data_IF_045425321609
#
_entry.id   IF_045425321609
#
_cell.length_a   1.000
_cell.length_b   1.000
_cell.length_c   1.000
_cell.angle_alpha   90.00
_cell.angle_beta   90.00
_cell.angle_gamma   90.00
#
_symmetry.space_group_name_H-M   'P 1'
#
loop_
_entity.id
_entity.type
_entity.pdbx_description
1 polymer ?
#
# COMPACT_ATOMS: atom_id res chain seq x y z
N UNK A 1 -14.69 -3.03 10.66
CA UNK A 1 -15.55 -2.84 11.82
C UNK A 1 -16.22 -1.45 11.89
N UNK A 2 -17.47 -1.37 11.83
CA UNK A 2 -18.39 -0.16 12.08
C UNK A 2 -18.66 0.17 10.39
N UNK A 3 -18.56 1.60 9.99
CA UNK A 3 -18.47 2.01 8.95
C UNK A 3 -17.46 1.05 7.60
N UNK A 4 -16.60 0.38 8.16
CA UNK A 4 -15.40 -0.47 7.55
C UNK A 4 -16.50 -1.93 7.17
N UNK A 5 -16.69 -1.96 6.13
CA UNK A 5 -17.55 -3.77 6.26
C UNK A 5 -16.55 -4.11 4.93
N UNK A 6 -15.46 -3.73 4.95
CA UNK A 6 -14.60 -4.66 3.59
C UNK A 6 -13.17 -5.02 4.12
N UNK A 7 -12.89 -6.04 3.81
CA UNK A 7 -11.55 -6.14 4.19
C UNK A 7 -10.29 -5.24 3.93
N UNK A 8 -9.46 -4.52 4.65
CA UNK A 8 -8.23 -3.81 4.45
C UNK A 8 -6.90 -4.55 4.91
N UNK A 9 -6.21 -4.43 3.85
CA UNK A 9 -4.71 -5.35 3.74
C UNK A 9 -3.74 -4.82 4.90
N UNK A 10 -3.36 -3.76 5.31
CA UNK A 10 -2.22 -3.77 6.42
C UNK A 10 -3.38 -4.20 7.41
N UNK A 11 -4.42 -3.56 8.05
CA UNK A 11 -5.24 -4.54 9.31
C UNK A 11 -5.59 -5.47 9.54
N UNK A 12 -5.08 -5.99 8.45
CA UNK A 12 -5.29 -7.66 8.30
C UNK A 12 -4.30 -8.03 8.76
N UNK A 13 -3.27 -8.13 8.67
CA UNK A 13 -2.04 -8.85 9.24
C UNK A 13 -2.34 -8.47 11.14
N UNK A 14 -2.37 -7.09 11.27
CA UNK A 14 -2.58 -7.04 13.37
C UNK A 14 -3.85 -7.84 13.75
N UNK A 15 -4.96 -7.89 12.69
CA UNK A 15 -6.00 -9.10 13.05
C UNK A 15 -5.52 -10.64 13.01
N UNK A 16 -4.55 -10.68 11.95
CA UNK A 16 -4.07 -12.43 11.83
C UNK A 16 -3.23 -12.52 13.14
N UNK A 17 -2.39 -11.75 13.59
CA UNK A 17 -1.84 -11.86 14.57
C UNK A 17 -2.57 -12.62 16.22
N UNK A 18 -3.90 -11.82 16.37
CA UNK A 18 -5.07 -12.39 17.27
C UNK A 18 -5.54 -13.66 16.87
N UNK A 19 -5.74 -13.95 15.44
CA UNK A 19 -6.56 -15.03 15.21
C UNK A 19 -5.15 -15.93 15.23
N UNK A 20 -3.70 -15.65 14.79
CA UNK A 20 -2.76 -17.06 15.33
C UNK A 20 -2.64 -17.26 17.19
N UNK A 21 -2.98 -16.18 17.94
CA UNK A 21 -2.84 -16.53 18.93
C UNK A 21 -4.05 -17.19 19.56
N UNK A 22 -5.26 -16.78 19.44
CA UNK A 22 -6.46 -17.58 19.29
C UNK A 22 -7.05 -18.91 19.16
N UNK A 23 -5.67 -19.63 18.33
CA UNK A 23 -5.28 -20.62 17.75
C UNK A 23 -6.40 -20.98 16.35
N UNK A 24 -7.14 -20.12 15.28
CA UNK A 24 -8.04 -19.92 14.90
C UNK A 24 -7.22 -19.76 13.51
N UNK A 25 -6.17 -20.77 13.40
CA UNK A 25 -5.81 -21.39 12.03
C UNK A 25 -6.43 -21.26 10.69
N UNK A 26 -7.74 -21.84 10.87
CA UNK A 26 -8.69 -21.83 9.95
C UNK A 26 -9.47 -20.39 9.30
N UNK A 27 -9.19 -19.62 9.57
CA UNK A 27 -9.05 -18.22 9.40
C UNK A 27 -7.71 -17.41 8.79
N UNK A 28 -6.90 -17.76 9.50
CA UNK A 28 -5.48 -17.82 9.10
C UNK A 28 -5.66 -18.24 7.71
N UNK A 29 -5.76 -19.37 7.01
CA UNK A 29 -5.66 -19.71 5.98
C UNK A 29 -6.53 -19.39 4.65
N UNK A 30 -7.78 -19.05 5.57
CA UNK A 30 -8.70 -18.55 4.55
C UNK A 30 -8.23 -16.73 4.00
N UNK A 31 -7.58 -16.25 4.78
CA UNK A 31 -6.98 -15.08 4.50
C UNK A 31 -5.89 -14.56 4.24
N UNK A 32 -5.27 -16.12 4.12
CA UNK A 32 -3.88 -16.44 3.24
C UNK A 32 -4.36 -16.02 1.40
N UNK A 33 -5.32 -16.80 1.31
CA UNK A 33 -5.86 -17.29 0.50
C UNK A 33 -6.64 -16.19 -0.67
N UNK A 34 -7.31 -15.29 0.16
CA UNK A 34 -8.44 -13.81 -0.27
C UNK A 34 -6.64 -12.92 -0.64
N UNK A 35 -5.87 -12.91 0.03
CA UNK A 35 -4.89 -12.27 -0.57
C UNK A 35 -3.95 -12.57 -1.78
N UNK A 36 -3.84 -13.77 -1.90
CA UNK A 36 -3.17 -14.66 -3.07
C UNK A 36 -4.20 -14.39 -3.82
N UNK A 37 -5.24 -14.28 -4.04
CA UNK A 37 -6.30 -14.28 -5.01
C UNK A 37 -6.08 -13.26 -5.34
N UNK A 38 -6.37 -11.95 -4.55
CA UNK A 38 -6.33 -10.55 -5.02
C UNK A 38 -4.94 -10.22 -6.02
N UNK A 39 -4.09 -10.56 -5.27
CA UNK A 39 -2.39 -10.34 -6.11
C UNK A 39 -2.90 -10.96 -7.55
N UNK A 40 -3.66 -12.05 -7.62
CA UNK A 40 -3.31 -13.37 -9.18
C UNK A 40 -4.57 -12.35 -10.30
N UNK A 41 -5.42 -11.70 -9.62
CA UNK A 41 -6.84 -10.97 -9.92
C UNK A 41 -6.34 -9.50 -10.31
N UNK A 42 -5.70 -8.89 -9.71
CA UNK A 42 -5.37 -7.24 -9.70
C UNK A 42 -4.10 -7.29 -9.58
N UNK A 43 -3.06 -7.56 -9.96
CA UNK A 43 -1.37 -7.67 -9.70
C UNK A 43 -1.13 -7.18 -8.67
N UNK A 44 -1.62 -6.54 -7.97
CA UNK A 44 -1.54 -6.39 -6.13
C UNK A 44 -2.74 -5.99 -5.07
N UNK A 45 -2.22 -6.37 -3.82
CA UNK A 45 -3.80 -6.34 -2.98
C UNK A 45 -3.97 -4.29 -2.89
N UNK A 46 -5.49 -4.92 -3.46
CA UNK A 46 -5.85 -3.32 -3.04
C UNK A 46 -6.12 -2.59 -1.67
N UNK A 47 -6.11 -1.44 -1.64
CA UNK A 47 -6.53 -1.01 -0.33
C UNK A 47 -7.92 -1.52 0.76
N UNK A 48 -8.25 -2.07 0.16
CA UNK A 48 -9.17 -3.15 0.30
C UNK A 48 -10.42 -3.38 -0.68
N UNK A 49 -11.38 -4.18 -0.51
CA UNK A 49 -11.56 -5.36 -1.14
C UNK A 49 -13.17 -4.96 -2.08
N UNK A 50 -12.82 -3.10 -2.38
CA UNK A 50 -14.26 -2.90 -2.93
C UNK A 50 -13.44 -2.02 -4.30
N UNK A 51 -14.49 -1.85 -5.25
CA UNK A 51 -13.92 -1.38 -6.64
C UNK A 51 -13.38 0.11 -6.75
N UNK A 52 -13.34 0.61 -6.34
CA UNK A 52 -13.20 2.41 -6.08
C UNK A 52 -11.25 2.13 -5.55
N UNK A 53 -11.51 1.21 -4.58
CA UNK A 53 -9.77 0.91 -3.79
C UNK A 53 -8.19 0.40 -4.81
N UNK A 54 -8.98 -0.44 -6.57
CA UNK A 54 -8.27 -0.74 -7.24
C UNK A 54 -7.37 -0.06 -7.79
N UNK A 55 -7.48 1.26 -7.79
CA UNK A 55 -6.21 2.04 -7.83
C UNK A 55 -4.90 2.21 -6.77
N UNK A 56 -5.17 1.37 -6.25
CA UNK A 56 -4.17 1.52 -5.19
C UNK A 56 -4.03 0.43 -3.56
N UNK A 57 -2.77 0.25 -3.82
CA UNK A 57 -2.70 -0.79 -2.48
C UNK A 57 -2.80 0.09 -1.30
N UNK A 58 -2.23 -0.86 -0.25
CA UNK A 58 -1.84 0.20 1.35
C UNK A 58 -0.32 -0.46 1.82
N UNK A 59 0.06 -0.54 2.87
CA UNK A 59 1.34 -0.55 3.27
C UNK A 59 1.48 -2.70 3.17
N UNK A 60 2.63 -2.65 1.89
CA UNK A 60 2.31 -4.05 1.97
C UNK A 60 3.34 -5.00 3.36
N UNK A 61 2.29 -5.50 3.54
CA UNK A 61 2.50 -6.93 4.68
C UNK A 61 2.55 -7.97 4.40
N UNK A 62 2.28 -8.45 3.29
CA UNK A 62 1.98 -9.88 2.86
C UNK A 62 2.89 -10.41 3.23
N UNK A 63 4.25 -10.42 2.84
CA UNK A 63 5.23 -10.59 3.21
C UNK A 63 5.46 -11.56 4.99
N UNK A 64 4.59 -10.53 5.86
CA UNK A 64 4.90 -10.57 7.55
C UNK A 64 3.58 -11.65 7.60
N UNK A 65 2.58 -11.97 6.45
CA UNK A 65 1.33 -12.43 6.97
C UNK A 65 2.06 -14.19 6.21
N UNK A 66 2.84 -13.95 5.13
CA UNK A 66 3.46 -15.21 4.53
C UNK A 66 4.18 -15.66 6.12
N UNK A 67 5.03 -15.24 6.59
CA UNK A 67 6.33 -15.35 7.83
C UNK A 67 5.17 -15.91 9.01
N UNK A 68 3.99 -15.15 9.33
CA UNK A 68 3.37 -15.55 10.19
C UNK A 68 2.26 -16.95 10.08
N UNK A 69 2.16 -17.52 8.75
CA UNK A 69 1.58 -18.62 8.58
C UNK A 69 2.61 -19.85 8.63
N UNK A 70 3.62 -19.37 8.09
CA UNK A 70 4.65 -20.52 8.46
C UNK A 70 5.32 -20.26 9.74
N UNK A 71 5.69 -19.87 10.51
CA UNK A 71 5.81 -19.92 12.04
C UNK A 71 4.81 -21.03 12.53
N UNK A 72 3.18 -20.60 12.29
CA UNK A 72 1.79 -21.43 13.12
C UNK A 72 1.84 -22.26 12.28
N UNK A 73 2.67 -22.65 11.70
CA UNK A 73 2.59 -24.50 10.65
C UNK A 73 1.40 -24.80 9.54
N UNK A 74 1.04 -23.45 9.66
CA UNK A 74 -0.34 -23.38 9.01
C UNK A 74 -0.26 -23.42 7.17
N UNK A 75 0.99 -23.02 6.91
CA UNK A 75 1.30 -22.78 5.25
C UNK A 75 2.69 -22.79 5.38
N UNK A 76 3.75 -23.44 4.70
CA UNK A 76 4.85 -23.24 3.82
C UNK A 76 5.16 -21.47 3.33
N UNK A 77 6.17 -21.25 3.59
CA UNK A 77 6.27 -19.81 2.73
C UNK A 77 6.41 -19.93 0.96
N UNK A 78 7.33 -21.08 0.71
CA UNK A 78 7.31 -21.65 -0.40
C UNK A 78 6.26 -21.77 -1.32
N UNK A 79 4.93 -21.65 -0.85
CA UNK A 79 3.68 -21.70 -1.59
C UNK A 79 3.42 -20.46 -2.30
N UNK A 80 3.82 -19.27 -1.33
CA UNK A 80 3.16 -17.89 -1.97
C UNK A 80 4.74 -17.01 -2.25
N UNK A 81 5.48 -17.85 -3.04
CA UNK A 81 6.52 -17.34 -3.51
C UNK A 81 6.53 -16.52 -4.95
N UNK A 82 5.30 -16.98 -5.16
CA UNK A 82 5.27 -16.47 -6.81
C UNK A 82 4.25 -14.73 -6.35
N UNK A 83 3.24 -15.25 -5.68
CA UNK A 83 2.51 -14.26 -4.81
C UNK A 83 3.45 -12.75 -4.75
N UNK A 84 4.15 -13.04 -3.36
CA UNK A 84 5.39 -12.40 -2.93
C UNK A 84 6.32 -11.40 -4.54
N UNK A 85 6.70 -12.35 -5.37
CA UNK A 85 7.30 -11.78 -6.52
C UNK A 85 6.69 -10.59 -7.56
N UNK A 86 4.82 -10.93 -7.56
CA UNK A 86 3.96 -10.39 -8.07
C UNK A 86 3.78 -9.45 -7.23
N UNK A 87 3.44 -8.90 -6.34
CA UNK A 87 3.23 -7.91 -5.25
C UNK A 87 5.08 -7.31 -5.31
N UNK A 88 5.88 -7.59 -5.34
CA UNK A 88 7.03 -7.08 -5.40
C UNK A 88 7.22 -6.14 -6.96
N UNK A 89 6.90 -6.70 -7.89
CA UNK A 89 7.15 -5.93 -9.43
C UNK A 89 5.93 -5.23 -9.19
N UNK A 90 5.12 -4.91 -8.71
CA UNK A 90 3.86 -4.11 -9.20
C UNK A 90 4.39 -2.38 -8.05
N UNK A 91 5.34 -2.99 -6.99
CA UNK A 91 5.81 -1.67 -6.45
C UNK A 91 6.97 -1.60 -6.95
N UNK A 92 8.09 -2.30 -7.53
CA UNK A 92 8.75 -1.75 -8.43
C UNK A 92 8.61 -1.58 -10.11
N UNK A 93 7.30 -1.37 -10.57
CA UNK A 93 6.67 -1.03 -11.62
C UNK A 93 7.37 0.21 -12.27
N UNK A 94 8.08 -0.15 -13.79
CA UNK A 94 8.74 1.08 -14.46
C UNK A 94 10.54 1.22 -14.14
N UNK A 95 10.67 0.92 -12.81
CA UNK A 95 11.94 1.36 -12.16
C UNK A 95 13.20 0.83 -13.04
N UNK A 96 13.24 -0.24 -13.84
CA UNK A 96 14.23 0.00 -15.18
C UNK A 96 14.64 1.02 -16.23
N UNK A 97 13.37 1.89 -16.24
CA UNK A 97 13.00 2.79 -17.19
C UNK A 97 13.81 4.47 -16.74
N UNK A 98 13.88 4.49 -15.17
CA UNK A 98 14.43 5.44 -14.49
C UNK A 98 15.58 6.03 -14.65
N UNK A 99 15.88 7.48 -14.90
CA UNK A 99 16.85 7.66 -14.89
C UNK A 99 17.17 8.73 -13.60
N UNK A 100 18.29 8.69 -12.85
CA UNK A 100 18.48 9.76 -11.53
C UNK A 100 17.21 10.78 -11.35
N UNK A 101 17.02 11.35 -10.57
CA UNK A 101 15.85 12.33 -9.86
C UNK A 101 14.43 12.09 -10.68
N UNK A 102 14.31 10.79 -11.03
CA UNK A 102 12.48 10.77 -11.41
C UNK A 102 11.96 9.62 -11.07
N UNK A 103 10.91 9.88 -10.76
CA UNK A 103 10.40 8.92 -10.02
C UNK A 103 8.84 9.02 -10.98
N UNK A 104 7.96 7.04 -11.05
CA UNK A 104 7.03 6.74 -12.14
C UNK A 104 6.39 5.90 -10.92
N UNK A 105 4.68 6.33 -11.10
CA UNK A 105 4.16 5.44 -10.43
C UNK A 105 5.06 5.19 -8.81
N UNK A 106 5.28 4.43 -7.96
CA UNK A 106 5.63 3.84 -6.52
C UNK A 106 7.46 4.24 -6.19
N UNK A 107 7.72 4.16 -7.55
CA UNK A 107 9.27 4.14 -7.77
C UNK A 107 9.76 5.33 -8.02
N UNK A 108 10.93 5.76 -7.30
CA UNK A 108 11.90 6.76 -7.37
C UNK A 108 13.44 6.53 -7.44
N UNK A 109 13.71 7.30 -8.78
CA UNK A 109 15.65 6.82 -8.52
C UNK A 109 15.81 8.00 -8.30
N UNK A 110 16.95 8.14 -6.85
CA UNK A 110 17.63 9.04 -6.39
C UNK A 110 18.58 9.43 -7.12
N UNK A 111 19.51 11.02 -6.44
CA UNK A 111 20.41 11.00 -6.84
C UNK A 111 21.82 10.22 -7.08
N UNK A 112 21.76 9.51 -6.09
CA UNK A 112 22.77 8.61 -6.30
C UNK A 112 22.86 7.21 -7.13
N UNK A 113 21.20 7.29 -7.35
CA UNK A 113 20.79 5.87 -8.62
C UNK A 113 20.06 4.53 -8.03
N UNK A 114 20.50 4.95 -6.49
CA UNK A 114 19.58 3.82 -5.65
C UNK A 114 18.07 4.20 -5.93
N UNK A 115 17.62 3.48 -5.64
CA UNK A 115 16.01 2.83 -6.21
C UNK A 115 15.22 2.74 -4.61
N UNK A 116 13.91 3.90 -4.24
CA UNK A 116 13.82 3.56 -3.07
C UNK A 116 11.92 3.94 -3.88
N UNK A 117 11.05 3.85 -2.95
CA UNK A 117 9.33 4.07 -2.88
C UNK A 117 8.81 4.69 -2.45
N UNK A 118 7.89 5.44 -2.88
CA UNK A 118 6.81 6.40 -2.26
C UNK A 118 5.12 5.60 -2.47
N UNK A 119 4.12 6.21 -1.24
CA UNK A 119 2.74 5.82 -1.96
C UNK A 119 2.11 6.68 -3.08
N UNK A 120 1.69 5.95 -3.88
CA UNK A 120 1.04 6.47 -4.95
C UNK A 120 -0.23 5.77 -5.55
N UNK A 121 -1.48 6.56 -6.24
CA UNK A 121 -2.65 5.92 -6.60
C UNK A 121 -2.46 5.99 -7.76
N UNK A 122 -3.30 4.87 -8.99
CA UNK A 122 -3.16 5.47 -10.28
C UNK A 122 -4.00 6.40 -10.60
N UNK A 123 -5.06 6.75 -10.02
CA UNK A 123 -6.30 7.83 -10.53
C UNK A 123 -5.72 9.25 -9.93
N UNK A 124 -5.88 10.47 -10.52
CA UNK A 124 -5.77 11.55 -9.91
C UNK A 124 -7.07 12.29 -9.79
N UNK A 125 -8.45 11.68 -9.64
CA UNK A 125 -9.73 11.90 -9.30
C UNK A 125 -10.09 12.08 -7.42
N UNK A 126 -11.21 12.42 -7.41
CA UNK A 126 -11.65 12.98 -5.69
C UNK A 126 -12.03 11.07 -5.86
N UNK A 127 -11.41 10.83 -4.48
CA UNK A 127 -12.19 9.57 -4.15
C UNK A 127 -13.68 9.14 -3.93
N UNK A 128 -14.06 8.10 -4.16
CA UNK A 128 -15.54 7.58 -4.93
C UNK A 128 -16.02 7.79 -2.92
N UNK A 129 -15.27 7.36 -2.06
CA UNK A 129 -15.52 7.29 -0.79
C UNK A 129 -15.59 8.74 0.14
N UNK A 130 -15.27 9.70 -0.32
CA UNK A 130 -14.74 10.97 0.21
C UNK A 130 -14.42 12.37 -0.99
N UNK A 131 -15.92 11.91 -1.87
CA UNK A 131 -16.01 13.11 -2.91
C UNK A 131 -15.93 14.48 -2.55
N UNK A 132 -17.13 14.65 -1.38
CA UNK A 132 -17.09 15.93 -1.67
C UNK A 132 -15.78 16.66 -1.01
N UNK A 133 -15.84 16.07 0.20
CA UNK A 133 -14.38 16.44 1.15
C UNK A 133 -12.85 16.24 0.22
N UNK A 134 -12.81 15.58 -1.00
CA UNK A 134 -11.42 15.75 -1.60
C UNK A 134 -11.87 16.65 -3.03
N UNK A 135 -12.97 16.79 -3.50
CA UNK A 135 -13.36 18.33 -4.10
C UNK A 135 -13.24 19.59 -3.41
N UNK A 136 -13.62 19.64 -2.02
CA UNK A 136 -13.51 20.97 -1.26
C UNK A 136 -11.95 21.10 -1.08
N UNK A 137 -11.50 20.17 -0.09
CA UNK A 137 -9.95 20.73 -0.41
C UNK A 137 -8.96 20.61 -1.84
N UNK A 138 -9.26 20.14 -2.81
CA UNK A 138 -8.50 20.94 -3.86
C UNK A 138 -8.52 22.34 -4.31
N UNK A 139 -9.93 22.36 -4.36
CA UNK A 139 -10.55 24.40 -4.49
C UNK A 139 -9.92 24.92 -3.31
N UNK A 140 -9.38 24.70 -2.21
CA UNK A 140 -8.28 25.29 -1.00
C UNK A 140 -6.81 25.36 -1.12
N UNK A 141 -6.68 24.38 -2.22
CA UNK A 141 -5.04 24.47 -2.51
C UNK A 141 -4.48 25.23 -3.27
N UNK A 142 -5.13 26.31 -3.90
CA UNK A 142 -4.51 26.88 -5.47
C UNK A 142 -3.70 26.33 -6.15
N UNK A 143 -3.48 24.69 -6.14
CA UNK A 143 -2.55 23.53 -7.26
C UNK A 143 -3.80 23.01 -7.88
N UNK A 144 -3.46 22.55 -8.88
CA UNK A 144 -3.86 21.52 -10.10
C UNK A 144 -4.50 20.75 -9.45
N UNK A 145 -5.99 20.71 -9.18
CA UNK A 145 -7.13 19.61 -8.74
C UNK A 145 -6.65 18.51 -8.54
N UNK A 146 -6.15 17.85 -10.25
CA UNK A 146 -5.77 16.43 -10.06
C UNK A 146 -4.23 16.17 -9.20
N UNK A 147 -3.59 17.03 -9.05
CA UNK A 147 -2.20 16.65 -7.89
C UNK A 147 -2.39 16.55 -7.06
N UNK A 148 -3.95 17.25 -6.19
CA UNK A 148 -4.03 17.41 -5.08
C UNK A 148 -4.73 16.17 -4.77
N UNK A 149 -5.71 15.91 -5.66
CA UNK A 149 -6.03 14.35 -5.53
C UNK A 149 -5.15 13.30 -5.56
N UNK A 150 -4.44 13.47 -6.21
CA UNK A 150 -3.17 12.35 -5.82
C UNK A 150 -2.83 12.09 -4.68
N UNK A 151 -2.33 13.14 -4.12
CA UNK A 151 -1.55 12.84 -2.95
C UNK A 151 -2.32 12.82 -1.90
N UNK A 152 -3.79 13.18 -2.28
CA UNK A 152 -5.18 12.58 -1.21
C UNK A 152 -5.15 11.66 -1.41
N UNK A 153 -5.64 10.61 -2.22
CA UNK A 153 -5.83 9.13 -2.58
C UNK A 153 -4.14 8.43 -2.33
N UNK A 154 -2.84 9.07 -2.55
CA UNK A 154 -1.68 8.61 -1.91
C UNK A 154 -1.08 8.35 -0.69
N UNK A 155 -1.61 9.32 0.20
CA UNK A 155 -2.30 9.58 1.73
C UNK A 155 -3.13 8.44 2.44
N UNK A 156 -4.27 7.86 1.57
CA UNK A 156 -5.26 6.60 1.57
C UNK A 156 -4.14 5.36 1.94
N UNK A 157 -3.51 5.61 0.39
CA UNK A 157 -2.52 4.50 -0.05
C UNK A 157 -1.42 4.35 1.29
N UNK A 158 -0.80 5.19 1.85
CA UNK A 158 -0.25 5.17 3.39
C UNK A 158 -1.07 4.43 4.60
N UNK A 159 -2.72 4.22 4.97
CA UNK A 159 -2.26 4.11 5.80
C UNK A 159 -2.63 4.76 6.69
N UNK A 160 -2.10 6.60 6.52
CA UNK A 160 -2.02 7.64 7.12
C UNK A 160 -2.97 8.88 6.31
N UNK A 161 -4.29 8.59 6.67
CA UNK A 161 -5.03 9.48 5.81
C UNK A 161 -5.82 10.17 6.80
N UNK A 162 -5.45 11.54 7.64
CA UNK A 162 -4.33 11.98 7.32
C UNK A 162 -3.81 12.42 8.34
N UNK A 163 -2.27 12.94 8.30
CA UNK A 163 -1.55 13.22 8.83
C UNK A 163 -0.41 14.34 8.72
N UNK A 164 0.05 15.15 9.65
CA UNK A 164 1.01 16.46 9.36
C UNK A 164 2.41 15.92 8.54
N UNK A 165 2.42 14.66 8.88
CA UNK A 165 3.91 13.85 8.21
C UNK A 165 3.75 14.28 6.30
N UNK A 166 2.62 14.45 6.50
CA UNK A 166 2.43 14.70 4.34
C UNK A 166 2.09 16.28 4.22
N UNK A 167 1.97 16.73 5.07
CA UNK A 167 1.31 18.78 4.71
C UNK A 167 2.66 19.54 4.67
N UNK A 168 2.71 20.24 4.16
CA UNK A 168 3.85 21.50 3.82
C UNK A 168 3.53 22.37 5.38
N UNK A 169 2.34 22.79 4.96
CA UNK A 169 1.82 23.74 6.52
C UNK A 169 0.57 22.38 6.70
N UNK A 170 1.05 22.00 8.29
CA UNK A 170 0.32 21.26 9.49
C UNK A 170 -0.96 21.21 9.96
N UNK A 171 -1.33 22.82 9.43
CA UNK A 171 -2.79 23.24 9.69
C UNK A 171 -3.27 22.93 8.82
N UNK A 172 -3.28 22.66 7.87
CA UNK A 172 -3.79 22.70 6.65
C UNK A 172 -3.62 21.61 5.55
N UNK A 173 -4.75 20.67 5.11
CA UNK A 173 -4.89 19.65 4.26
C UNK A 173 -4.96 19.75 2.70
N UNK A 174 -5.10 20.79 2.63
CA UNK A 174 -4.86 21.29 1.05
C UNK A 174 -2.95 21.76 0.89
N UNK A 175 -2.47 21.73 1.85
CA UNK A 175 -0.79 21.88 1.70
C UNK A 175 0.01 19.94 1.25
N UNK A 176 -1.11 19.18 1.21
CA UNK A 176 -0.87 17.38 1.07
C UNK A 176 0.26 17.50 0.07
N UNK A 177 1.20 16.80 0.44
CA UNK A 177 2.46 16.67 -0.88
C UNK A 177 2.69 15.41 -0.71
N UNK A 178 2.06 13.75 -0.75
CA UNK A 178 2.39 12.41 -0.08
C UNK A 178 3.45 12.02 -1.43
N UNK A 179 3.03 12.13 -2.40
CA UNK A 179 3.38 12.00 -3.25
C UNK A 179 5.21 12.29 -3.40
N UNK A 180 5.57 13.11 -3.11
CA UNK A 180 6.70 14.20 -2.74
C UNK A 180 7.66 14.14 -1.40
N UNK A 181 7.05 12.87 -0.72
CA UNK A 181 7.84 11.62 0.32
C UNK A 181 8.66 10.54 0.34
N UNK A 182 9.30 10.14 0.12
CA UNK A 182 9.84 8.68 0.40
C UNK A 182 9.83 8.11 1.70
N UNK A 183 8.45 7.33 2.16
CA UNK A 183 8.49 6.79 3.59
C UNK A 183 9.12 6.10 4.07
N UNK A 184 9.53 5.90 5.32
CA UNK A 184 10.50 5.07 5.81
C UNK A 184 9.95 3.65 6.31
N UNK A 185 8.64 3.95 6.80
CA UNK A 185 7.52 2.75 6.53
C UNK A 185 7.15 2.11 5.32
N UNK A 186 6.95 2.69 4.54
CA UNK A 186 7.30 1.93 2.87
C UNK A 186 8.07 0.73 2.23
N UNK A 187 9.55 1.78 2.60
CA UNK A 187 10.90 1.41 2.32
C UNK A 187 11.18 0.51 3.22
N UNK A 188 11.06 0.17 4.49
CA UNK A 188 11.36 -1.08 5.41
C UNK A 188 10.27 -2.48 4.90
N UNK A 189 9.23 -2.25 5.27
CA UNK A 189 8.08 -3.08 4.38
C UNK A 189 8.53 -3.71 3.37
N UNK A 190 9.49 -3.08 1.88
CA UNK A 190 9.93 -3.69 0.78
C UNK A 190 10.85 -4.20 1.18
N UNK A 191 11.73 -3.91 2.05
CA UNK A 191 12.94 -4.12 2.17
C UNK A 191 12.49 -5.48 3.14
N UNK A 192 11.88 -5.78 3.97
CA UNK A 192 10.91 -7.18 4.22
C UNK A 192 10.66 -7.79 3.12
N UNK A 193 10.07 -7.37 2.55
CA UNK A 193 9.46 -8.38 1.36
C UNK A 193 10.63 -8.89 0.43
N UNK A 194 11.43 -8.32 0.10
CA UNK A 194 12.84 -8.51 -0.51
C UNK A 194 13.64 -9.65 0.05
N UNK A 195 13.71 -9.76 1.30
CA UNK A 195 14.56 -10.54 2.35
C UNK A 195 13.28 -11.53 2.38
N UNK A 196 12.55 -11.84 2.46
CA UNK A 196 10.96 -12.51 2.64
C UNK A 196 11.62 -13.56 1.46
N UNK A 197 11.67 -13.36 0.02
CA UNK A 197 11.74 -13.64 -1.08
C UNK A 197 13.09 -14.59 -1.24
N UNK A 198 14.20 -13.59 -0.85
CA UNK A 198 15.71 -14.03 -0.62
C UNK A 198 15.63 -15.38 0.25
N UNK A 199 14.85 -15.83 1.36
CA UNK A 199 14.64 -16.63 2.18
C UNK A 199 14.24 -18.09 2.04
N UNK A 200 13.68 -17.98 0.73
CA UNK A 200 12.30 -19.14 0.62
C UNK A 200 13.36 -19.72 -0.73
#
# INVERSE_FOLDING_TARGET
GGRFSETYYWDSYFTMLGLAESGREDLLKCMADNFAWMIENYGHIPNGNRTYYLSRSQPPVFALMVELFEEDGVRGARRYLDHLKMEYAFWMDGAESLIPNQAYRHVVRMPDGSLLNRYWDDRDTPRDESWLEDVETAKHSGRPPNEVYRDLRAGAASGWDYSSRWLRDTGRLASIRTTQFIPIDLNAFLFKLESAIANI
#
